data_IF_063509845830
#
_entry.id   IF_063509845830
#
_cell.length_a   1.000
_cell.length_b   1.000
_cell.length_c   1.000
_cell.angle_alpha   90.00
_cell.angle_beta   90.00
_cell.angle_gamma   90.00
#
_symmetry.space_group_name_H-M   'P 1'
#
loop_
_entity.id
_entity.type
_entity.pdbx_description
1 polymer ?
#
# COMPACT_ATOMS: atom_id res chain seq x y z
N UNK A 1 -46.11 -3.60 12.64
CA UNK A 1 -46.15 -2.44 12.76
C UNK A 1 -44.17 -2.14 12.80
N UNK A 2 -43.31 -2.05 11.73
CA UNK A 2 -42.45 -1.51 12.04
C UNK A 2 -41.80 -0.09 13.31
N UNK A 3 -40.99 -0.28 14.07
CA UNK A 3 -39.80 -0.10 13.67
C UNK A 3 -38.53 0.24 14.87
N UNK A 4 -37.22 0.22 14.56
CA UNK A 4 -36.62 0.45 15.12
C UNK A 4 -35.68 0.04 16.21
N UNK A 5 -34.48 -0.95 16.61
CA UNK A 5 -33.32 -1.17 17.30
C UNK A 5 -32.60 0.32 17.31
N UNK A 6 -32.61 0.71 18.31
CA UNK A 6 -31.49 1.97 18.36
C UNK A 6 -30.56 1.48 19.13
N UNK A 7 -29.38 1.42 18.32
CA UNK A 7 -27.86 0.84 18.72
C UNK A 7 -26.68 2.22 18.22
N UNK A 8 -26.35 2.62 19.17
CA UNK A 8 -25.45 4.28 18.96
C UNK A 8 -23.57 3.39 19.30
N UNK A 9 -22.85 3.69 18.56
CA UNK A 9 -21.66 3.25 18.62
C UNK A 9 -21.13 4.47 17.39
N UNK A 10 -20.54 5.63 18.14
CA UNK A 10 -19.11 6.45 18.73
C UNK A 10 -18.10 5.55 17.98
N UNK A 11 -17.70 6.91 17.28
CA UNK A 11 -16.04 6.67 16.99
C UNK A 11 -14.98 6.02 16.80
N UNK A 12 -14.23 5.70 15.64
CA UNK A 12 -12.39 5.81 15.90
C UNK A 12 -12.29 6.40 14.58
N UNK A 13 -11.45 7.58 14.41
CA UNK A 13 -10.09 7.49 13.44
C UNK A 13 -9.03 7.10 14.06
N UNK A 14 -8.72 6.24 12.66
CA UNK A 14 -6.73 5.44 12.99
C UNK A 14 -6.09 6.34 12.13
N UNK A 15 -5.23 6.86 12.13
CA UNK A 15 -3.79 7.00 11.71
C UNK A 15 -2.97 6.00 11.68
N UNK A 16 -2.85 5.18 11.13
CA UNK A 16 -1.37 4.08 11.05
C UNK A 16 -0.09 4.68 10.39
N UNK A 17 0.24 5.65 11.12
CA UNK A 17 1.30 6.19 10.61
C UNK A 17 2.50 4.65 11.23
N UNK A 18 2.37 4.01 9.91
CA UNK A 18 3.83 3.44 10.69
C UNK A 18 4.81 3.42 8.97
N UNK A 19 6.18 3.91 9.77
CA UNK A 19 6.98 4.52 9.33
C UNK A 19 8.27 2.84 9.88
N UNK A 20 7.43 1.88 9.14
CA UNK A 20 8.37 0.61 9.60
C UNK A 20 9.45 0.33 9.03
N UNK A 21 10.43 1.07 10.36
CA UNK A 21 12.14 0.82 9.83
C UNK A 21 12.44 -0.82 9.09
N UNK A 22 12.20 -1.19 7.94
CA UNK A 22 12.71 -2.99 7.74
C UNK A 22 14.01 -3.01 7.91
N UNK A 23 14.71 -3.37 8.36
CA UNK A 23 16.17 -3.71 9.01
C UNK A 23 16.12 -4.93 9.62
N UNK A 24 15.65 -5.97 9.34
CA UNK A 24 16.23 -7.23 9.29
C UNK A 24 17.44 -7.52 8.89
N UNK A 25 18.68 -7.02 9.56
CA UNK A 25 19.41 -7.45 9.31
C UNK A 25 20.10 -8.69 10.31
N UNK A 26 20.23 -9.85 9.11
CA UNK A 26 20.43 -11.20 9.94
C UNK A 26 21.20 -11.90 9.10
N UNK A 27 22.17 -11.13 8.79
CA UNK A 27 23.82 -11.51 8.80
C UNK A 27 23.69 -11.94 7.25
N UNK A 28 22.92 -12.33 6.30
CA UNK A 28 22.41 -12.69 5.10
C UNK A 28 22.58 -12.04 4.08
N UNK A 29 23.92 -12.27 3.31
CA UNK A 29 23.85 -11.33 1.88
C UNK A 29 22.18 -10.86 1.58
N UNK A 30 21.87 -9.62 1.34
CA UNK A 30 21.06 -9.22 0.26
C UNK A 30 21.14 -9.41 -1.02
N UNK A 31 20.24 -10.13 -1.91
CA UNK A 31 20.82 -10.29 -3.22
C UNK A 31 20.44 -8.91 -4.22
N UNK A 32 21.28 -7.81 -4.60
CA UNK A 32 20.53 -6.68 -4.84
C UNK A 32 20.44 -6.93 -6.35
N UNK A 33 18.85 -6.11 -6.78
CA UNK A 33 18.72 -5.77 -7.94
C UNK A 33 19.56 -4.77 -9.09
N UNK A 34 19.51 -5.25 -10.51
CA UNK A 34 20.02 -4.69 -11.20
C UNK A 34 19.93 -3.09 -11.18
N UNK A 35 18.34 -2.89 -10.90
CA UNK A 35 17.93 -1.40 -10.69
C UNK A 35 17.12 -1.25 -9.91
N UNK A 36 16.82 -0.41 -9.58
CA UNK A 36 16.12 0.17 -8.10
C UNK A 36 14.73 0.54 -8.40
N UNK A 37 14.02 0.18 -8.68
CA UNK A 37 12.12 0.15 -8.73
C UNK A 37 11.85 1.01 -7.46
N UNK A 38 10.36 1.51 -7.75
CA UNK A 38 9.38 2.11 -7.06
C UNK A 38 8.27 1.68 -7.38
N UNK A 39 7.36 1.29 -5.85
CA UNK A 39 6.24 1.09 -6.18
C UNK A 39 5.00 2.34 -6.17
N UNK A 40 4.21 2.19 -7.05
CA UNK A 40 3.51 3.11 -6.58
C UNK A 40 1.80 2.36 -6.43
N UNK A 41 0.73 3.54 -5.74
CA UNK A 41 -0.27 2.75 -5.63
C UNK A 41 -1.01 4.08 -6.06
N UNK A 42 -2.31 3.65 -6.48
CA UNK A 42 -3.27 4.47 -7.47
C UNK A 42 -4.40 4.87 -6.85
N UNK A 43 -4.68 6.21 -5.79
CA UNK A 43 -5.32 6.24 -4.99
C UNK A 43 -6.62 6.55 -5.72
N UNK A 44 -7.77 5.68 -5.04
CA UNK A 44 -9.16 6.33 -6.28
C UNK A 44 -10.14 6.80 -5.63
N UNK A 45 -9.71 8.46 -6.31
CA UNK A 45 -9.81 9.99 -5.76
C UNK A 45 -10.86 10.20 -6.43
N UNK A 46 -11.85 10.81 -7.03
CA UNK A 46 -12.37 11.59 -8.01
C UNK A 46 -12.23 12.72 -7.94
N UNK A 47 -12.04 13.08 -6.33
CA UNK A 47 -11.93 14.50 -6.32
C UNK A 47 -10.20 15.26 -5.94
N UNK A 48 -9.45 14.20 -6.93
CA UNK A 48 -7.52 14.66 -6.65
C UNK A 48 -7.67 14.46 -8.43
N UNK A 49 -7.03 15.75 -8.58
CA UNK A 49 -5.92 15.46 -10.18
C UNK A 49 -5.13 13.89 -10.16
N UNK A 50 -5.78 13.43 -11.77
CA UNK A 50 -4.63 12.13 -11.75
C UNK A 50 -3.42 12.27 -11.11
N UNK A 51 -2.65 13.01 -11.78
CA UNK A 51 -1.24 13.21 -11.52
C UNK A 51 -1.05 12.85 -9.74
N UNK A 52 -1.72 13.37 -8.67
CA UNK A 52 -1.68 13.63 -7.44
C UNK A 52 -2.56 12.31 -6.92
N UNK A 53 -3.15 11.58 -7.90
CA UNK A 53 -3.88 10.40 -7.25
C UNK A 53 -2.83 9.28 -7.45
N UNK A 54 -1.57 9.22 -7.73
CA UNK A 54 -0.38 8.41 -7.83
C UNK A 54 0.35 8.70 -6.92
N UNK A 55 0.67 7.60 -5.82
CA UNK A 55 1.41 8.40 -4.33
C UNK A 55 2.41 6.62 -4.59
N UNK A 56 3.85 7.58 -4.54
CA UNK A 56 4.67 6.45 -4.18
C UNK A 56 4.99 5.78 -2.89
N UNK A 57 4.70 4.45 -2.60
CA UNK A 57 4.57 3.91 -1.59
C UNK A 57 6.28 3.38 -1.48
N UNK A 58 7.07 3.25 -1.71
CA UNK A 58 8.84 2.72 -1.89
C UNK A 58 9.37 2.28 -2.64
N UNK A 59 10.83 2.65 -2.96
CA UNK A 59 12.01 2.50 -3.24
C UNK A 59 12.52 1.25 -2.73
N UNK A 60 12.76 0.03 -4.00
CA UNK A 60 13.27 -1.60 -3.46
C UNK A 60 14.64 -1.77 -4.52
N UNK A 61 15.32 -1.83 -3.71
CA UNK A 61 16.90 -2.11 -4.16
C UNK A 61 17.36 -3.91 -4.41
N UNK A 62 16.81 -4.27 -3.53
CA UNK A 62 16.90 -5.61 -3.21
C UNK A 62 15.72 -6.52 -3.41
N UNK A 63 15.80 -8.23 -2.96
CA UNK A 63 14.88 -8.99 -3.77
C UNK A 63 14.08 -9.36 -2.46
N UNK A 64 14.92 -9.51 -0.98
CA UNK A 64 14.23 -9.13 -0.42
C UNK A 64 13.45 -8.00 0.31
N UNK A 65 13.62 -6.82 -0.15
CA UNK A 65 12.34 -5.74 0.49
C UNK A 65 11.51 -5.66 -0.83
N UNK A 66 11.39 -6.44 -1.99
CA UNK A 66 10.67 -6.54 -2.58
C UNK A 66 9.33 -7.57 -2.15
N UNK A 67 9.69 -8.45 -1.79
CA UNK A 67 9.02 -9.77 -1.22
C UNK A 67 8.46 -9.01 0.46
N UNK A 68 9.37 -8.26 0.92
CA UNK A 68 8.42 -8.08 2.17
C UNK A 68 7.88 -6.50 2.10
N UNK A 69 8.15 -6.21 0.77
CA UNK A 69 6.65 -4.86 0.73
C UNK A 69 5.25 -5.91 -0.54
N UNK A 70 5.65 -6.89 -1.46
CA UNK A 70 4.63 -7.54 -1.71
C UNK A 70 3.67 -7.85 -0.52
N UNK A 71 4.44 -8.87 -0.01
CA UNK A 71 3.71 -9.78 1.26
C UNK A 71 2.86 -8.69 2.41
N UNK A 72 3.35 -7.68 2.17
CA UNK A 72 2.61 -6.53 2.86
C UNK A 72 1.31 -5.25 1.82
N UNK A 73 1.75 -5.88 1.19
CA UNK A 73 0.69 -5.61 0.31
C UNK A 73 -0.99 -6.42 0.35
N UNK A 74 -2.00 -5.26 -0.11
CA UNK A 74 -3.15 -6.11 -0.49
C UNK A 74 -3.08 -6.74 -1.61
N UNK A 75 -4.00 -8.36 -1.94
CA UNK A 75 -3.97 -8.82 -3.27
C UNK A 75 -4.85 -8.02 -3.88
N UNK A 76 -4.53 -7.86 -5.45
CA UNK A 76 -5.14 -7.44 -6.57
C UNK A 76 -6.77 -7.60 -6.30
N UNK A 77 -7.00 -9.00 -6.06
CA UNK A 77 -8.56 -9.53 -6.08
C UNK A 77 -9.13 -8.48 -4.75
N UNK A 78 -8.53 -8.11 -3.97
CA UNK A 78 -9.09 -7.49 -2.67
C UNK A 78 -9.35 -6.23 -2.78
N UNK A 79 -8.22 -5.55 -3.61
CA UNK A 79 -8.53 -4.14 -4.62
C UNK A 79 -10.02 -3.70 -5.53
N UNK A 80 -10.16 -4.93 -6.13
CA UNK A 80 -11.37 -4.89 -6.53
C UNK A 80 -12.70 -4.22 -6.01
N UNK A 81 -12.55 -5.23 -5.25
CA UNK A 81 -13.80 -5.28 -4.01
C UNK A 81 -13.89 -3.86 -3.00
N UNK A 82 -12.79 -4.02 -2.70
CA UNK A 82 -12.81 -2.68 -1.53
C UNK A 82 -12.66 -1.25 -2.06
N UNK A 83 -12.05 -1.16 -3.25
CA UNK A 83 -11.53 -0.06 -3.49
C UNK A 83 -11.70 0.15 -5.30
N UNK A 84 -12.85 0.37 -5.65
CA UNK A 84 -13.57 0.32 -6.95
C UNK A 84 -12.23 1.39 -7.76
N UNK A 85 -11.51 0.95 -8.81
CA UNK A 85 -10.71 1.59 -9.68
C UNK A 85 -9.18 2.24 -9.37
N UNK A 86 -8.73 1.23 -7.76
CA UNK A 86 -7.46 1.53 -7.63
C UNK A 86 -6.16 0.38 -8.03
N UNK A 87 -5.27 0.69 -8.94
CA UNK A 87 -3.89 0.01 -9.24
C UNK A 87 -2.51 -0.03 -8.27
N UNK A 88 -1.97 -1.28 -8.82
CA UNK A 88 -0.60 -0.66 -8.53
C UNK A 88 0.52 -0.75 -9.24
N UNK A 89 1.41 -0.01 -9.53
CA UNK A 89 2.46 0.25 -9.99
C UNK A 89 3.80 -0.04 -10.15
N UNK A 90 4.72 -1.01 -10.70
CA UNK A 90 6.02 -0.69 -10.43
C UNK A 90 7.25 -0.42 -11.65
N UNK A 91 7.66 0.75 -11.28
CA UNK A 91 8.67 1.40 -12.46
C UNK A 91 9.63 1.35 -12.10
N UNK A 92 10.68 1.45 -12.89
CA UNK A 92 12.50 1.78 -12.65
C UNK A 92 12.63 2.73 -12.04
N UNK A 93 13.26 3.21 -10.94
CA UNK A 93 13.64 4.55 -10.23
C UNK A 93 14.47 5.11 -11.21
N UNK A 94 13.86 6.54 -11.65
CA UNK A 94 14.93 7.56 -12.64
C UNK A 94 14.51 7.32 -13.88
#
# INVERSE_FOLDING_TARGET
MTDTTASTTSNQEEKVNNEGELSIDNGNPKSPLEFSWTFWYLKPDKRIVWEKSLIKLIDVAFVEDFWATYNHLALPSRLATAKINSDYYFFRTG
#
